data_IF_773336882330
#
_entry.id   IF_773336882330
#
_cell.length_a   1.000
_cell.length_b   1.000
_cell.length_c   1.000
_cell.angle_alpha   90.00
_cell.angle_beta   90.00
_cell.angle_gamma   90.00
#
_symmetry.space_group_name_H-M   'P 1'
#
loop_
_entity.id
_entity.type
_entity.pdbx_description
1 polymer ?
#
# COMPACT_ATOMS: atom_id res chain seq x y z
N UNK A 1 -16.83 0.70 6.49
CA UNK A 1 -16.06 1.45 7.08
C UNK A 1 -15.26 0.88 7.87
N UNK A 2 -13.59 1.13 7.98
CA UNK A 2 -12.90 0.37 8.67
C UNK A 2 -13.20 0.21 10.20
N UNK A 3 -13.81 -0.75 11.11
CA UNK A 3 -13.79 -0.69 12.51
C UNK A 3 -13.02 -0.05 13.35
N UNK A 4 -13.23 0.95 14.06
CA UNK A 4 -12.21 1.83 14.84
C UNK A 4 -11.55 3.00 14.47
N UNK A 5 -11.91 3.58 13.05
CA UNK A 5 -11.52 4.38 12.84
C UNK A 5 -12.71 5.72 11.99
N UNK A 6 -13.90 5.41 12.82
CA UNK A 6 -15.07 6.30 12.91
C UNK A 6 -15.29 7.75 13.33
N UNK A 7 -14.30 7.39 14.70
CA UNK A 7 -14.29 8.89 15.44
C UNK A 7 -13.24 9.62 14.56
N UNK A 8 -12.23 9.19 14.28
CA UNK A 8 -11.05 10.02 13.10
C UNK A 8 -11.90 10.74 12.30
N UNK A 9 -12.60 9.94 11.18
CA UNK A 9 -13.60 10.27 10.20
C UNK A 9 -14.61 10.89 10.69
N UNK A 10 -14.85 11.40 11.63
CA UNK A 10 -16.22 12.34 12.06
C UNK A 10 -15.13 13.74 12.80
N UNK A 11 -14.44 13.44 13.37
CA UNK A 11 -13.22 14.42 13.62
C UNK A 11 -13.16 15.48 12.35
N UNK A 12 -12.42 14.43 11.28
CA UNK A 12 -12.19 15.24 9.97
C UNK A 12 -12.94 15.81 9.51
N UNK A 13 -14.06 14.91 8.99
CA UNK A 13 -15.58 16.16 8.62
C UNK A 13 -15.59 17.51 9.42
N UNK A 14 -15.72 17.49 10.91
CA UNK A 14 -16.13 18.57 11.51
C UNK A 14 -15.25 19.84 11.27
N UNK A 15 -13.92 19.48 11.07
CA UNK A 15 -12.92 19.93 11.20
C UNK A 15 -12.79 20.70 9.01
N UNK A 16 -12.77 19.74 8.49
CA UNK A 16 -13.48 20.12 7.27
C UNK A 16 -14.44 20.80 6.64
N UNK A 17 -15.44 20.50 7.63
CA UNK A 17 -16.93 22.01 7.40
C UNK A 17 -15.96 23.50 7.92
N UNK A 18 -15.20 23.92 8.38
CA UNK A 18 -14.49 24.91 9.24
C UNK A 18 -13.40 25.98 8.52
N UNK A 19 -12.81 24.69 7.74
CA UNK A 19 -11.27 25.02 6.97
C UNK A 19 -12.18 26.02 5.74
N UNK A 20 -11.09 26.53 5.16
CA UNK A 20 -11.64 27.12 3.19
C UNK A 20 -11.16 25.95 2.75
N UNK A 21 -9.71 25.97 2.97
CA UNK A 21 -9.16 24.55 1.87
C UNK A 21 -8.62 23.57 2.56
N UNK A 22 -8.79 22.54 1.86
CA UNK A 22 -7.73 21.02 2.44
C UNK A 22 -6.58 21.05 2.11
N UNK A 23 -5.79 20.16 2.61
CA UNK A 23 -4.23 19.90 1.75
C UNK A 23 -4.08 18.58 2.74
N UNK A 24 -3.59 17.42 1.65
CA UNK A 24 -3.81 16.18 1.64
C UNK A 24 -2.31 15.92 1.71
N UNK A 25 -1.40 15.89 2.79
CA UNK A 25 0.17 15.80 2.68
C UNK A 25 0.52 14.66 2.77
N UNK A 26 -0.27 13.03 2.53
CA UNK A 26 0.12 12.08 2.13
C UNK A 26 1.52 12.08 1.53
N UNK A 27 2.40 10.84 2.18
CA UNK A 27 4.06 10.33 1.45
C UNK A 27 3.85 10.27 0.25
N UNK A 28 4.72 10.60 -0.86
CA UNK A 28 5.43 10.65 -2.28
C UNK A 28 3.99 9.71 -3.24
N UNK A 29 4.33 8.43 -2.06
CA UNK A 29 4.46 7.08 -3.42
C UNK A 29 2.46 6.78 -3.63
N UNK A 30 2.49 5.60 -4.38
CA UNK A 30 1.17 5.46 -5.20
C UNK A 30 0.22 5.03 -3.55
N UNK A 31 0.86 4.47 -2.10
CA UNK A 31 -0.07 4.08 -1.52
C UNK A 31 -0.73 5.77 -0.64
N UNK A 32 0.08 6.30 -0.52
CA UNK A 32 -0.05 7.97 0.06
C UNK A 32 -1.04 8.78 -0.88
N UNK A 33 -1.33 8.26 -2.39
CA UNK A 33 -1.82 8.75 -3.34
C UNK A 33 -3.42 7.97 -2.76
N UNK A 34 -3.19 6.81 -2.61
CA UNK A 34 -4.81 6.20 -2.22
C UNK A 34 -5.35 6.44 -1.36
N UNK A 35 -4.14 6.73 0.08
CA UNK A 35 -4.63 6.76 1.24
C UNK A 35 -5.50 8.56 0.99
N UNK A 36 -4.90 9.77 0.50
CA UNK A 36 -5.25 10.94 -0.05
C UNK A 36 -6.22 10.94 -0.93
N UNK A 37 -6.52 9.98 -1.85
CA UNK A 37 -8.19 9.54 -2.66
C UNK A 37 -8.94 9.25 -1.39
N UNK A 38 -9.02 8.55 -0.40
CA UNK A 38 -9.70 7.71 0.76
C UNK A 38 -10.24 8.76 1.24
N UNK A 39 -9.11 9.94 1.51
CA UNK A 39 -9.79 10.88 3.09
C UNK A 39 -10.19 11.65 1.94
N UNK A 40 -10.25 12.04 0.91
CA UNK A 40 -11.19 13.23 0.16
C UNK A 40 -12.82 12.66 0.18
N UNK A 41 -12.53 11.46 -0.90
CA UNK A 41 -13.79 10.30 -0.91
C UNK A 41 -14.40 10.59 0.65
N UNK A 42 -14.24 9.91 2.06
CA UNK A 42 -14.69 9.72 3.03
C UNK A 42 -14.88 11.04 3.53
N UNK A 43 -14.21 12.19 3.64
CA UNK A 43 -14.81 13.46 3.98
C UNK A 43 -15.88 14.28 3.37
N UNK A 44 -15.64 14.45 1.72
CA UNK A 44 -16.42 14.74 0.79
C UNK A 44 -16.16 15.92 0.36
N UNK A 45 -17.39 16.80 -0.06
CA UNK A 45 -17.72 17.96 -0.58
C UNK A 45 -17.00 18.34 -2.19
N UNK A 46 -16.84 19.44 -2.34
CA UNK A 46 -16.15 20.02 -3.80
C UNK A 46 -14.47 19.77 -3.88
N UNK A 47 -14.15 18.76 -5.25
CA UNK A 47 -13.13 18.58 -5.23
C UNK A 47 -12.03 20.05 -5.43
N UNK A 48 -12.98 20.86 -5.93
CA UNK A 48 -12.21 22.09 -6.05
C UNK A 48 -11.25 22.59 -4.30
N UNK A 49 -11.96 22.03 -3.20
CA UNK A 49 -11.55 22.44 -2.10
C UNK A 49 -10.42 21.59 -1.66
N UNK A 50 -9.67 20.97 -1.95
CA UNK A 50 -8.37 19.69 -2.15
C UNK A 50 -7.33 20.20 -2.98
N UNK A 51 -6.34 20.13 -2.41
CA UNK A 51 -4.69 20.08 -2.72
C UNK A 51 -3.82 19.44 -2.33
N UNK A 52 -3.30 18.83 -3.37
CA UNK A 52 -2.38 17.42 -3.23
C UNK A 52 -1.14 18.26 -2.70
N UNK A 53 -0.06 17.82 -1.67
CA UNK A 53 0.96 18.71 -1.32
C UNK A 53 2.02 17.29 -1.32
N UNK A 54 3.28 16.98 -1.78
CA UNK A 54 4.31 16.02 -1.71
C UNK A 54 5.16 16.84 -1.36
N UNK A 55 5.97 15.94 -0.71
CA UNK A 55 7.53 16.36 -0.11
C UNK A 55 8.46 15.12 -0.03
N UNK A 56 9.37 15.26 -0.41
CA UNK A 56 10.43 14.27 -0.09
C UNK A 56 10.92 13.92 0.98
N UNK A 57 11.45 15.00 1.78
CA UNK A 57 11.92 15.26 3.33
C UNK A 57 10.81 16.28 3.86
N UNK A 58 11.44 16.19 5.02
CA UNK A 58 10.21 16.96 6.52
C UNK A 58 11.42 17.77 7.14
N UNK A 59 11.86 18.84 5.53
CA UNK A 59 12.31 20.24 6.12
C UNK A 59 11.30 21.97 5.92
N UNK A 60 12.29 22.63 7.05
CA UNK A 60 11.37 23.47 6.59
C UNK A 60 11.26 24.11 5.65
N UNK A 61 12.03 24.20 4.68
CA UNK A 61 11.94 25.14 3.07
C UNK A 61 11.71 23.47 1.91
N UNK A 62 11.36 22.14 2.78
CA UNK A 62 10.69 21.21 1.81
C UNK A 62 9.35 21.61 1.74
N UNK A 63 8.91 21.58 3.24
CA UNK A 63 7.43 22.05 3.46
C UNK A 63 6.94 23.39 2.66
N UNK A 64 7.27 24.37 3.22
CA UNK A 64 7.26 25.64 2.45
C UNK A 64 7.02 25.75 0.87
N UNK A 65 7.82 24.99 -0.25
CA UNK A 65 7.95 25.08 -1.39
C UNK A 65 6.70 23.82 -1.61
N UNK A 66 6.80 23.07 -0.75
CA UNK A 66 5.15 22.00 -1.20
C UNK A 66 4.61 22.75 -0.86
N UNK A 67 4.09 23.79 -0.30
CA UNK A 67 2.59 24.82 0.09
C UNK A 67 2.31 25.57 -1.29
N UNK A 68 3.44 26.45 -1.33
CA UNK A 68 3.52 27.04 -1.94
C UNK A 68 3.00 26.74 -4.10
N UNK A 69 3.30 25.78 -4.19
CA UNK A 69 2.73 25.18 -5.13
C UNK A 69 2.17 23.99 -5.48
N UNK A 70 0.77 23.69 -4.48
CA UNK A 70 0.28 22.51 -4.39
C UNK A 70 -0.37 22.14 -5.63
N UNK A 71 -0.13 20.50 -6.00
CA UNK A 71 -0.70 19.94 -7.11
C UNK A 71 -2.32 19.59 -6.65
N UNK A 72 -2.47 18.74 -7.60
CA UNK A 72 -4.25 17.80 -7.99
C UNK A 72 -3.63 16.20 -7.51
N UNK A 73 -5.06 15.56 -7.09
CA UNK A 73 -4.85 14.24 -6.84
C UNK A 73 -4.79 13.40 -8.11
N UNK A 74 -3.66 12.15 -8.11
CA UNK A 74 -3.51 11.42 -9.65
C UNK A 74 -4.20 10.56 -9.48
N UNK A 75 -5.24 10.38 -9.96
CA UNK A 75 -5.92 9.03 -10.27
C UNK A 75 -5.69 8.19 -11.06
N UNK A 76 -4.65 8.42 -12.01
CA UNK A 76 -4.04 6.96 -12.33
C UNK A 76 -2.95 6.37 -11.17
N UNK A 77 -2.29 6.91 -10.24
CA UNK A 77 -1.68 6.52 -9.64
C UNK A 77 -2.53 5.62 -8.28
N UNK A 78 -3.94 6.08 -7.87
CA UNK A 78 -4.73 6.00 -7.50
C UNK A 78 -5.07 4.54 -7.77
N UNK A 79 -5.84 4.44 -8.99
CA UNK A 79 -5.94 3.47 -9.91
C UNK A 79 -5.28 2.24 -9.66
N UNK A 80 -4.02 2.66 -10.18
CA UNK A 80 -2.52 1.50 -10.34
C UNK A 80 -2.71 1.36 -8.83
N UNK A 81 -3.13 1.53 -7.38
CA UNK A 81 -2.95 0.98 -6.25
C UNK A 81 -4.00 0.13 -6.05
N UNK A 82 -5.31 0.64 -6.34
CA UNK A 82 -6.38 -0.09 -6.24
C UNK A 82 -6.26 -1.62 -6.48
N UNK A 83 -5.71 -1.39 -8.57
CA UNK A 83 -5.73 -2.31 -8.90
C UNK A 83 -4.49 -3.57 -8.41
N UNK A 84 -3.82 -3.23 -8.25
CA UNK A 84 -2.74 -3.88 -6.92
C UNK A 84 -3.21 -4.46 -6.12
N UNK A 85 -4.11 -3.35 -5.24
CA UNK A 85 -4.90 -4.35 -3.60
C UNK A 85 -6.01 -5.40 -4.34
N UNK A 86 -6.84 -5.10 -5.35
CA UNK A 86 -7.51 -6.01 -5.62
C UNK A 86 -7.13 -7.22 -6.53
N UNK A 87 -5.91 -7.23 -7.40
CA UNK A 87 -5.08 -8.72 -7.66
C UNK A 87 -4.31 -9.56 -6.21
N UNK A 88 -4.14 -8.60 -5.69
CA UNK A 88 -3.52 -9.23 -4.12
C UNK A 88 -4.80 -9.73 -3.21
N UNK A 89 -6.08 -9.10 -3.15
CA UNK A 89 -7.36 -9.97 -2.33
C UNK A 89 -7.88 -11.12 -3.47
N UNK A 90 -7.88 -11.00 -4.20
CA UNK A 90 -8.11 -12.27 -5.72
C UNK A 90 -7.33 -13.26 -5.30
N UNK A 91 -6.03 -13.39 -5.38
CA UNK A 91 -5.14 -14.56 -4.72
C UNK A 91 -5.28 -15.20 -3.93
N UNK A 92 -5.49 -14.05 -2.66
CA UNK A 92 -5.70 -14.49 -1.29
C UNK A 92 -6.81 -15.10 -1.17
N UNK A 93 -8.07 -14.39 -1.83
CA UNK A 93 -9.72 -15.03 -0.97
C UNK A 93 -10.01 -16.46 -2.43
N UNK A 94 -9.32 -16.69 -3.41
CA UNK A 94 -9.23 -17.45 -4.24
C UNK A 94 -8.63 -18.61 -4.09
N UNK A 95 -7.51 -18.46 -3.77
CA UNK A 95 -6.21 -19.34 -3.61
C UNK A 95 -6.71 -20.59 -2.17
N UNK A 96 -6.33 -19.62 -1.01
CA UNK A 96 -6.45 -20.00 0.04
C UNK A 96 -7.19 -21.13 0.42
N UNK A 97 -8.21 -20.90 0.22
CA UNK A 97 -9.38 -21.79 0.11
C UNK A 97 -9.05 -23.34 -0.50
N UNK A 98 -8.49 -23.37 -1.56
CA UNK A 98 -8.37 -24.50 -1.81
C UNK A 98 -6.95 -25.03 -1.58
N UNK A 99 -5.99 -24.19 -0.71
CA UNK A 99 -5.15 -24.63 -0.14
C UNK A 99 -5.79 -25.11 1.02
N UNK A 100 -6.26 -24.77 2.04
CA UNK A 100 -7.24 -25.65 3.15
C UNK A 100 -8.15 -26.33 2.58
N UNK A 101 -8.27 -26.95 1.39
CA UNK A 101 -9.06 -28.31 1.31
C UNK A 101 -8.05 -29.39 0.83
N UNK A 102 -7.17 -28.61 0.52
CA UNK A 102 -5.64 -29.67 -0.23
C UNK A 102 -4.62 -30.02 0.46
N UNK A 103 -4.14 -29.17 2.04
CA UNK A 103 -2.93 -28.91 2.22
C UNK A 103 -3.50 -28.87 3.81
N UNK A 104 -3.93 -28.36 4.42
CA UNK A 104 -3.91 -27.61 5.80
C UNK A 104 -4.96 -26.39 6.03
N UNK A 105 -5.88 -26.22 6.96
CA UNK A 105 -6.32 -25.37 7.11
C UNK A 105 -5.59 -24.43 8.10
N UNK A 106 -6.07 -22.69 7.95
CA UNK A 106 -5.59 -21.92 8.27
C UNK A 106 -3.91 -21.30 7.14
N UNK A 107 -3.82 -22.24 6.15
CA UNK A 107 -2.63 -21.44 4.79
C UNK A 107 -3.40 -20.28 4.81
N UNK A 108 -2.17 -19.58 4.28
CA UNK A 108 -2.60 -18.37 3.21
C UNK A 108 -1.74 -18.47 1.77
N UNK A 109 -2.48 -17.60 0.76
CA UNK A 109 -1.73 -17.91 -0.61
C UNK A 109 -2.06 -16.31 -0.94
N UNK A 110 -0.33 -15.83 -1.60
CA UNK A 110 -0.50 -14.43 -1.52
C UNK A 110 0.69 -14.41 -3.13
N UNK A 111 -0.10 -13.05 -3.63
CA UNK A 111 0.42 -13.32 -5.16
C UNK A 111 2.14 -13.03 -5.21
N UNK A 112 2.56 -12.22 -4.14
CA UNK A 112 4.15 -12.18 -4.02
C UNK A 112 4.95 -13.41 -2.73
N UNK A 113 4.30 -13.71 -1.82
CA UNK A 113 4.81 -14.13 -0.97
C UNK A 113 4.85 -15.78 -1.47
N UNK A 114 4.36 -16.02 -2.18
CA UNK A 114 3.88 -17.85 -2.50
C UNK A 114 5.18 -17.94 -3.51
N UNK A 115 5.73 -16.44 -4.47
CA UNK A 115 6.99 -16.67 -5.28
C UNK A 115 8.31 -16.45 -4.08
N UNK A 116 8.20 -15.66 -3.20
CA UNK A 116 9.15 -15.65 -1.97
C UNK A 116 9.58 -17.02 -1.71
N UNK A 117 8.41 -17.52 -1.66
CA UNK A 117 8.76 -18.68 -0.54
C UNK A 117 9.31 -19.85 -1.54
N UNK A 118 8.59 -20.14 -2.71
CA UNK A 118 9.65 -20.86 -4.04
C UNK A 118 10.77 -20.37 -3.94
N UNK A 119 11.24 -19.51 -3.86
CA UNK A 119 12.59 -19.27 -4.17
C UNK A 119 13.18 -19.46 -2.61
N UNK A 120 13.48 -19.71 -1.62
CA UNK A 120 13.54 -20.09 -0.77
C UNK A 120 13.79 -21.51 -0.68
N UNK A 121 12.56 -22.52 -1.50
CA UNK A 121 12.20 -23.68 -1.60
C UNK A 121 13.37 -24.46 -2.47
N UNK A 122 13.47 -23.70 -3.39
CA UNK A 122 14.42 -23.82 -4.93
C UNK A 122 16.01 -24.01 -4.34
N UNK A 123 16.63 -22.98 -3.42
CA UNK A 123 17.65 -22.88 -3.16
C UNK A 123 17.88 -24.14 -1.76
N UNK A 124 17.12 -24.57 -1.09
CA UNK A 124 16.76 -25.36 0.13
C UNK A 124 17.03 -26.61 -0.50
N UNK A 125 16.55 -26.96 -2.14
CA UNK A 125 16.56 -28.72 -2.75
C UNK A 125 17.71 -28.42 -3.24
N UNK A 126 18.15 -27.38 -3.68
CA UNK A 126 19.74 -27.25 -4.46
C UNK A 126 20.97 -27.74 -3.17
N UNK A 127 21.11 -26.94 -2.23
CA UNK A 127 21.61 -27.58 -0.84
C UNK A 127 21.83 -28.92 -0.52
N UNK A 128 20.04 -29.26 -0.47
CA UNK A 128 20.04 -30.76 -0.39
C UNK A 128 20.59 -31.70 -1.71
N UNK A 129 20.71 -31.58 -2.43
CA UNK A 129 20.97 -32.33 -3.74
C UNK A 129 22.72 -31.98 -3.99
N UNK A 130 23.10 -31.13 -2.94
CA UNK A 130 24.61 -30.92 -3.21
C UNK A 130 25.61 -32.21 -3.31
N UNK A 131 26.29 -32.81 -3.71
CA UNK A 131 27.35 -33.41 -2.86
C UNK A 131 28.64 -33.18 -3.05
N UNK A 132 28.98 -32.91 -1.79
CA UNK A 132 30.11 -32.17 -1.90
C UNK A 132 31.75 -32.90 -2.68
N UNK A 133 32.34 -31.50 -3.48
CA UNK A 133 33.82 -32.52 -3.43
C UNK A 133 34.73 -32.20 -2.91
N UNK A 134 36.26 -32.87 -2.12
CA UNK A 134 36.85 -32.67 -2.01
C UNK A 134 37.92 -32.58 -2.26
N UNK A 135 38.75 -31.01 -1.88
CA UNK A 135 39.85 -30.48 -2.80
C UNK A 135 40.99 -30.16 -1.60
N UNK A 136 41.62 -30.37 -2.26
CA UNK A 136 43.26 -30.18 -1.84
C UNK A 136 43.85 -28.84 -1.96
N UNK A 137 43.79 -27.87 -1.65
CA UNK A 137 44.41 -26.82 -2.11
C UNK A 137 46.25 -27.05 -1.86
N UNK A 138 46.80 -26.40 -2.80
CA UNK A 138 48.59 -26.54 -3.26
C UNK A 138 49.09 -25.26 -2.11
#
# INVERSE_FOLDING_TARGET
MLPGKEKVVSELKQLAEKADHIYLATDLDREGEAIAWHLREVIGGDDARYSRVVFNEITKNAIRQAFEQPGELNINRVNAQQARRFMDRVVGYMVSPLLWKKIARGLSAGRVQSVAVRLVVEREREIKAFVPEEFLGN
#
